data_IF_728354991609
#
_entry.id   IF_728354991609
#
_cell.length_a   1.000
_cell.length_b   1.000
_cell.length_c   1.000
_cell.angle_alpha   90.00
_cell.angle_beta   90.00
_cell.angle_gamma   90.00
#
_symmetry.space_group_name_H-M   'P 1'
#
loop_
_entity.id
_entity.type
_entity.pdbx_description
1 polymer ?
#
# COMPACT_ATOMS: atom_id res chain seq x y z
N UNK A 1 1.54 -22.86 2.47
CA UNK A 1 1.25 -22.03 1.68
C UNK A 1 1.29 -20.38 1.76
N UNK A 2 1.85 -19.89 0.88
CA UNK A 2 2.23 -18.61 0.81
C UNK A 2 1.36 -17.41 0.31
N UNK A 3 0.84 -16.22 0.83
CA UNK A 3 -0.12 -15.13 0.54
C UNK A 3 0.72 -13.93 1.00
N UNK A 4 0.28 -12.99 0.08
CA UNK A 4 1.16 -12.15 -0.64
C UNK A 4 0.40 -10.99 -1.02
N UNK A 5 -0.04 -9.87 -0.66
CA UNK A 5 -1.17 -9.22 -0.54
C UNK A 5 -0.50 -7.95 -0.11
N UNK A 6 -0.86 -6.75 -1.97
CA UNK A 6 -0.18 -5.91 -2.26
C UNK A 6 -1.48 -4.89 -2.33
N UNK A 7 -0.91 -3.51 -0.95
CA UNK A 7 -1.68 -2.21 -0.91
C UNK A 7 -1.72 -1.48 -1.51
N UNK A 8 -2.49 -0.51 -1.99
CA UNK A 8 -2.50 0.56 -3.19
C UNK A 8 -3.28 1.78 -2.70
N UNK A 9 -2.92 3.21 -2.66
CA UNK A 9 -4.13 4.02 -2.92
C UNK A 9 -4.80 4.53 -3.97
N UNK A 10 -6.00 5.03 -4.50
CA UNK A 10 -6.63 5.43 -5.36
C UNK A 10 -5.55 6.44 -6.19
N UNK A 11 -4.70 6.36 -7.34
CA UNK A 11 -4.33 7.03 -7.60
C UNK A 11 -2.70 6.17 -8.39
N UNK A 12 -2.88 4.53 -8.05
CA UNK A 12 -0.90 4.13 -8.35
C UNK A 12 -1.45 3.95 -9.96
N UNK A 13 -2.45 4.37 -10.91
CA UNK A 13 -2.46 4.07 -12.19
C UNK A 13 -1.72 4.69 -12.74
N UNK A 14 -1.14 5.93 -12.42
CA UNK A 14 -0.44 7.37 -13.25
C UNK A 14 0.95 6.60 -13.65
N UNK A 15 1.69 5.80 -12.63
CA UNK A 15 3.25 4.94 -12.84
C UNK A 15 2.90 3.96 -13.89
N UNK A 16 1.48 3.38 -14.08
CA UNK A 16 1.53 2.23 -15.19
C UNK A 16 0.61 2.41 -16.40
N UNK A 17 -0.16 3.76 -16.47
CA UNK A 17 -0.70 3.97 -17.88
C UNK A 17 0.60 4.01 -18.89
N UNK A 18 -0.33 3.72 -20.33
CA UNK A 18 0.24 3.84 -21.29
C UNK A 18 1.11 5.09 -21.98
N UNK A 19 -0.06 6.12 -22.12
CA UNK A 19 -0.05 7.78 -22.14
C UNK A 19 0.11 8.20 -20.83
N UNK A 20 1.35 9.04 -20.83
CA UNK A 20 2.41 10.32 -19.92
C UNK A 20 2.44 9.58 -18.81
N UNK A 21 2.59 8.67 -18.87
CA UNK A 21 3.08 8.06 -17.33
C UNK A 21 4.17 8.88 -16.48
N UNK A 22 3.99 8.40 -15.42
CA UNK A 22 4.80 9.43 -14.19
C UNK A 22 5.29 8.65 -13.12
N UNK A 23 5.80 9.33 -12.14
CA UNK A 23 6.25 8.79 -10.68
C UNK A 23 5.11 9.20 -9.70
N UNK A 24 5.00 8.82 -8.75
CA UNK A 24 3.96 8.37 -7.64
C UNK A 24 4.45 9.36 -6.82
N UNK A 25 4.24 10.23 -6.46
CA UNK A 25 4.70 10.87 -5.40
C UNK A 25 4.77 10.90 -4.15
N UNK A 26 6.14 11.00 -3.24
CA UNK A 26 6.57 10.50 -2.21
C UNK A 26 5.08 10.40 -0.91
N UNK A 27 4.27 11.57 -0.77
CA UNK A 27 3.59 11.69 0.49
C UNK A 27 1.89 10.64 0.00
N UNK A 28 2.12 10.09 -1.42
CA UNK A 28 0.88 9.12 -1.80
C UNK A 28 1.28 7.53 -1.78
N UNK A 29 2.81 7.25 -1.82
CA UNK A 29 2.98 6.22 -1.59
C UNK A 29 2.82 5.74 -0.11
N UNK A 30 2.60 4.36 0.16
CA UNK A 30 2.32 3.49 1.62
C UNK A 30 3.49 3.51 1.85
N UNK A 31 3.81 3.86 3.19
CA UNK A 31 5.09 3.27 4.30
C UNK A 31 4.55 1.90 5.03
N UNK A 32 5.63 1.09 5.59
CA UNK A 32 5.23 0.15 6.33
C UNK A 32 4.09 0.55 7.56
N UNK A 33 4.33 1.72 7.53
CA UNK A 33 3.33 2.61 9.23
C UNK A 33 2.25 1.96 9.07
N UNK A 34 1.82 3.22 7.40
CA UNK A 34 0.41 2.80 7.34
C UNK A 34 -0.22 1.87 6.85
N UNK A 35 0.76 0.20 6.47
CA UNK A 35 0.03 -0.70 6.16
C UNK A 35 -0.63 -1.37 7.10
N UNK A 36 0.50 -1.32 8.15
CA UNK A 36 0.53 -1.84 9.77
C UNK A 36 -1.11 -1.51 10.28
N UNK A 37 -1.20 0.24 9.96
CA UNK A 37 -2.42 0.39 10.68
C UNK A 37 -3.71 -0.08 10.26
N UNK A 38 -3.36 -0.15 8.65
CA UNK A 38 -4.80 -0.52 7.94
C UNK A 38 -5.36 -2.04 8.05
N UNK A 39 -4.39 -2.42 8.42
CA UNK A 39 -4.42 -3.72 8.68
C UNK A 39 -5.22 -3.90 10.39
N UNK A 40 -4.49 -3.05 10.71
CA UNK A 40 -5.08 -3.27 12.51
C UNK A 40 -7.04 -2.31 12.51
N UNK A 41 -6.89 -1.15 11.76
CA UNK A 41 -8.36 -1.06 11.87
C UNK A 41 -9.68 -1.64 10.30
N UNK A 42 -8.87 -2.35 9.64
CA UNK A 42 -9.61 -3.39 8.89
C UNK A 42 -10.47 -4.54 9.04
N UNK A 43 -9.49 -4.93 9.98
CA UNK A 43 -9.12 -6.29 10.45
C UNK A 43 -8.60 -6.78 11.85
N UNK A 44 -8.88 -5.46 12.80
CA UNK A 44 -8.74 -5.95 14.02
C UNK A 44 -7.60 -6.55 14.23
N UNK A 45 -6.55 -6.55 13.65
CA UNK A 45 -5.04 -7.59 12.90
C UNK A 45 -3.94 -7.43 14.52
N UNK A 46 -3.52 -8.17 15.21
CA UNK A 46 -2.44 -7.81 16.35
C UNK A 46 -1.11 -7.74 15.24
N UNK A 47 0.00 -6.99 15.31
CA UNK A 47 1.07 -7.14 14.74
C UNK A 47 1.80 -7.44 15.66
N UNK A 48 2.31 -8.78 15.96
CA UNK A 48 3.46 -8.99 17.10
C UNK A 48 4.75 -8.63 16.28
N UNK A 49 5.70 -7.92 17.57
CA UNK A 49 6.90 -7.63 17.02
C UNK A 49 7.85 -8.77 17.15
N UNK A 50 8.80 -9.13 16.05
CA UNK A 50 10.12 -9.88 16.28
C UNK A 50 11.17 -9.68 16.53
#
# INVERSE_FOLDING_TARGET
>A
MDFFVVLARPGFRVSRRKRMQDKIGRDHLLTKEDAINWFKETYEGIVLNK
#
